data_IF_848653759829
#
_entry.id   IF_848653759829
#
_cell.length_a   1.000
_cell.length_b   1.000
_cell.length_c   1.000
_cell.angle_alpha   90.00
_cell.angle_beta   90.00
_cell.angle_gamma   90.00
#
_symmetry.space_group_name_H-M   'P 1'
#
loop_
_entity.id
_entity.type
_entity.pdbx_description
1 polymer ?
#
# COMPACT_ATOMS: atom_id res chain seq x y z
N UNK A 1 -18.00 3.00 22.49
CA UNK A 1 -17.12 2.05 21.42
C UNK A 1 -16.76 3.49 21.11
N UNK A 2 -15.54 3.61 20.49
CA UNK A 2 -14.67 4.42 20.04
C UNK A 2 -15.11 4.81 18.45
N UNK A 3 -15.21 6.23 18.21
CA UNK A 3 -15.54 6.25 16.59
C UNK A 3 -13.96 6.60 16.05
N UNK A 4 -13.17 7.54 16.65
CA UNK A 4 -11.85 7.75 15.87
C UNK A 4 -10.86 7.52 17.36
N UNK A 5 -9.30 7.68 16.43
CA UNK A 5 -8.23 7.51 17.93
C UNK A 5 -7.79 9.05 18.11
N UNK A 6 -7.91 8.95 19.50
CA UNK A 6 -7.81 10.46 20.35
C UNK A 6 -5.66 10.19 20.09
N UNK A 7 -5.00 11.55 19.11
CA UNK A 7 -3.67 11.39 19.02
C UNK A 7 -3.09 12.87 19.57
N UNK A 8 -2.10 12.64 20.37
CA UNK A 8 -1.21 13.93 20.36
C UNK A 8 -1.02 14.36 19.47
N UNK A 9 -0.85 15.86 19.63
CA UNK A 9 -0.57 16.91 18.61
C UNK A 9 0.92 16.67 17.91
N UNK A 10 2.00 16.14 18.43
CA UNK A 10 2.68 15.46 17.79
C UNK A 10 3.05 14.64 16.71
N UNK A 11 1.88 14.02 17.34
CA UNK A 11 1.54 12.43 16.56
C UNK A 11 1.01 13.08 15.22
N UNK A 12 0.06 13.74 15.71
CA UNK A 12 -0.82 14.53 14.66
C UNK A 12 -0.38 14.99 13.41
N UNK A 13 0.76 15.81 13.80
CA UNK A 13 1.75 16.73 12.50
C UNK A 13 2.40 15.72 12.07
N UNK A 14 3.05 14.45 12.99
CA UNK A 14 3.60 13.47 11.77
C UNK A 14 2.80 12.75 10.98
N UNK A 15 1.57 12.55 11.22
CA UNK A 15 0.59 12.14 10.56
C UNK A 15 0.08 13.23 9.20
N UNK A 16 -0.07 13.73 9.53
CA UNK A 16 -0.39 15.38 7.96
C UNK A 16 0.75 15.05 7.19
N UNK A 17 2.43 15.28 8.02
CA UNK A 17 2.97 15.29 6.97
C UNK A 17 3.42 14.16 6.11
N UNK A 18 3.84 13.19 6.99
CA UNK A 18 3.19 11.60 6.14
C UNK A 18 2.18 11.60 4.77
N UNK A 19 0.70 11.76 5.49
CA UNK A 19 0.22 11.98 4.40
C UNK A 19 0.50 13.02 3.43
N UNK A 20 0.82 14.38 4.08
CA UNK A 20 0.82 15.32 2.19
C UNK A 20 2.12 14.69 1.55
N UNK A 21 3.13 13.76 1.84
CA UNK A 21 4.34 14.14 1.56
C UNK A 21 4.19 12.37 0.50
N UNK A 22 3.24 12.00 1.19
CA UNK A 22 3.08 10.58 0.93
C UNK A 22 1.89 11.01 -0.33
N UNK A 23 0.87 11.89 -0.20
CA UNK A 23 -0.36 12.08 -1.68
C UNK A 23 0.44 12.79 -2.53
N UNK A 24 1.15 13.88 -2.58
CA UNK A 24 2.26 14.49 -3.33
C UNK A 24 3.34 13.40 -3.93
N UNK A 25 3.90 12.32 -3.35
CA UNK A 25 5.01 11.27 -4.50
C UNK A 25 3.48 10.22 -5.47
N UNK A 26 2.65 9.64 -4.44
CA UNK A 26 1.46 9.37 -5.42
C UNK A 26 0.91 9.73 -6.35
N UNK A 27 0.95 11.61 -6.87
CA UNK A 27 0.43 12.54 -7.92
C UNK A 27 1.80 12.46 -8.91
N UNK A 28 2.91 12.62 -8.12
CA UNK A 28 4.22 12.73 -9.20
C UNK A 28 4.05 10.86 -9.75
N UNK A 29 3.79 9.70 -8.70
CA UNK A 29 4.30 8.78 -9.58
C UNK A 29 3.07 8.51 -10.87
N UNK A 30 1.34 9.37 -10.44
CA UNK A 30 0.41 8.80 -11.46
C UNK A 30 0.88 9.63 -12.72
N UNK A 31 1.21 11.16 -12.60
CA UNK A 31 1.65 11.86 -13.66
C UNK A 31 2.73 11.15 -14.14
N UNK A 32 3.98 10.73 -13.83
CA UNK A 32 5.34 9.84 -14.31
C UNK A 32 4.38 8.59 -15.31
N UNK A 33 3.73 7.68 -14.69
CA UNK A 33 2.84 6.76 -15.45
C UNK A 33 2.10 7.24 -16.65
N UNK A 34 1.06 8.18 -16.50
CA UNK A 34 0.23 8.70 -17.21
C UNK A 34 0.84 9.53 -18.12
N UNK A 35 1.86 10.20 -18.69
CA UNK A 35 2.38 10.95 -19.45
C UNK A 35 3.16 9.93 -20.20
N UNK A 36 4.11 9.21 -19.57
CA UNK A 36 4.84 8.34 -20.41
C UNK A 36 4.83 6.49 -20.94
N UNK A 37 3.10 6.92 -20.66
CA UNK A 37 2.38 5.59 -21.09
C UNK A 37 2.73 5.21 -22.86
N UNK A 38 3.29 5.52 -23.42
CA UNK A 38 3.54 5.50 -24.93
C UNK A 38 4.56 4.94 -24.95
N UNK A 39 5.85 5.03 -24.15
CA UNK A 39 7.02 4.36 -23.92
C UNK A 39 7.36 2.89 -23.19
N UNK A 40 6.70 2.50 -22.22
CA UNK A 40 6.48 1.59 -21.48
C UNK A 40 5.91 0.03 -21.77
N UNK A 41 4.76 0.37 -22.74
CA UNK A 41 4.68 -0.82 -23.65
C UNK A 41 5.71 -1.96 -24.40
N UNK A 42 6.87 -0.82 -25.09
CA UNK A 42 8.42 -0.67 -25.83
C UNK A 42 9.15 -1.66 -24.47
N UNK A 43 9.09 -0.83 -23.83
CA UNK A 43 9.99 -0.89 -22.39
C UNK A 43 9.63 -2.46 -21.81
N UNK A 44 8.21 -2.94 -21.32
CA UNK A 44 8.50 -4.29 -21.03
C UNK A 44 9.27 -5.55 -21.56
N UNK A 45 9.80 -4.95 -22.83
CA UNK A 45 10.67 -5.82 -23.68
C UNK A 45 12.03 -5.57 -23.87
N UNK A 46 12.58 -4.17 -23.17
CA UNK A 46 13.80 -3.95 -22.93
C UNK A 46 14.10 -3.43 -21.29
N UNK A 47 13.31 -3.84 -20.56
CA UNK A 47 13.66 -3.57 -18.92
C UNK A 47 14.34 -4.83 -18.34
N UNK A 48 14.30 -5.25 -18.88
CA UNK A 48 14.73 -6.65 -17.95
C UNK A 48 16.89 -6.42 -18.24
N UNK A 49 17.50 -5.07 -19.42
CA UNK A 49 18.70 -5.01 -19.23
C UNK A 49 19.33 -4.01 -19.23
N UNK A 50 18.58 -2.99 -18.92
CA UNK A 50 19.21 -1.89 -18.40
C UNK A 50 20.05 -1.89 -17.44
N UNK A 51 21.14 -0.92 -17.53
CA UNK A 51 22.07 -0.76 -16.37
C UNK A 51 21.86 0.52 -15.54
N UNK A 52 21.72 0.61 -14.09
CA UNK A 52 21.34 1.56 -13.52
C UNK A 52 20.80 3.09 -14.19
N UNK A 53 19.89 3.31 -15.16
CA UNK A 53 19.79 4.69 -15.45
C UNK A 53 18.76 5.67 -14.72
N UNK A 54 18.94 6.61 -14.38
CA UNK A 54 18.50 7.78 -13.60
C UNK A 54 17.08 7.77 -13.43
N UNK A 55 16.51 7.43 -14.33
CA UNK A 55 14.79 6.43 -14.08
C UNK A 55 14.86 6.17 -13.20
N UNK A 56 15.43 4.78 -13.12
CA UNK A 56 15.59 3.82 -12.27
C UNK A 56 15.80 4.50 -10.35
N UNK A 57 16.85 4.91 -10.94
CA UNK A 57 17.28 5.59 -9.49
C UNK A 57 15.52 6.38 -8.66
N UNK A 58 15.03 7.29 -9.76
CA UNK A 58 14.11 8.30 -8.85
C UNK A 58 13.07 7.64 -8.76
N UNK A 59 12.28 6.46 -9.54
CA UNK A 59 11.37 5.24 -9.26
C UNK A 59 11.93 4.66 -7.68
N UNK A 60 12.85 4.06 -7.40
CA UNK A 60 13.73 3.41 -6.18
C UNK A 60 13.41 4.34 -4.85
N UNK A 61 13.92 5.95 -5.40
CA UNK A 61 13.40 6.93 -4.37
C UNK A 61 12.34 6.97 -4.25
N UNK A 62 11.10 7.35 -4.79
CA UNK A 62 9.77 7.22 -4.51
C UNK A 62 9.12 6.09 -3.96
N UNK A 63 9.71 4.80 -4.41
CA UNK A 63 9.13 3.67 -3.73
C UNK A 63 9.76 3.84 -2.10
N UNK A 64 10.86 3.95 -1.89
CA UNK A 64 11.71 4.07 -0.47
C UNK A 64 11.00 5.58 0.43
N UNK A 65 10.55 6.47 -0.37
CA UNK A 65 9.91 7.70 0.58
C UNK A 65 8.43 7.31 0.73
N UNK A 66 7.66 6.58 -0.21
CA UNK A 66 6.02 6.15 -0.11
C UNK A 66 6.51 5.14 0.97
N UNK A 67 7.11 4.23 1.15
CA UNK A 67 7.23 3.00 2.43
C UNK A 67 7.28 3.95 3.40
N UNK A 68 8.68 5.06 3.68
CA UNK A 68 8.66 5.53 5.04
C UNK A 68 7.26 6.66 5.58
N UNK A 69 6.68 6.60 4.52
CA UNK A 69 5.47 7.90 4.58
C UNK A 69 4.10 6.99 5.01
N UNK A 70 4.38 5.46 4.54
CA UNK A 70 3.15 4.32 4.73
C UNK A 70 3.27 3.78 6.38
N UNK A 71 4.80 3.82 6.44
CA UNK A 71 5.02 3.09 7.65
C UNK A 71 4.83 4.52 8.88
N UNK A 72 5.31 5.41 8.79
CA UNK A 72 5.08 6.66 9.70
C UNK A 72 3.37 6.77 10.41
N UNK A 73 2.58 6.65 9.16
CA UNK A 73 1.28 6.32 9.55
C UNK A 73 0.73 5.43 10.49
N UNK A 74 1.18 4.42 9.84
CA UNK A 74 0.91 3.21 10.30
C UNK A 74 1.36 3.00 11.79
N UNK A 75 2.67 3.51 12.10
CA UNK A 75 3.30 3.71 13.69
C UNK A 75 2.40 4.41 14.71
N UNK A 76 1.78 5.36 14.19
CA UNK A 76 0.87 6.19 14.67
C UNK A 76 -0.25 5.29 15.42
N UNK A 77 -1.15 4.50 13.98
CA UNK A 77 -1.81 3.67 14.41
C UNK A 77 -1.59 2.56 15.91
N UNK A 78 -0.43 1.77 15.12
CA UNK A 78 0.38 1.50 16.08
C UNK A 78 0.23 1.71 17.86
N UNK A 79 0.96 2.93 17.74
CA UNK A 79 0.41 3.57 18.97
C UNK A 79 -0.79 3.54 19.41
N UNK A 80 -1.75 3.66 19.02
CA UNK A 80 -3.21 3.99 18.99
C UNK A 80 -3.87 2.75 20.03
N UNK A 81 -3.17 1.70 18.53
CA UNK A 81 -3.73 0.61 18.96
C UNK A 81 -3.71 -0.13 20.62
N UNK A 82 -2.26 0.30 20.58
CA UNK A 82 -1.27 -0.51 22.34
C UNK A 82 -2.04 0.14 23.43
N UNK A 83 -2.20 1.35 22.93
CA UNK A 83 -2.94 2.29 24.03
C UNK A 83 -4.16 1.50 24.52
N UNK A 84 -4.98 0.69 23.90
CA UNK A 84 -6.04 0.13 23.96
C UNK A 84 -5.72 -1.22 24.22
N UNK A 85 -4.38 -1.88 24.18
CA UNK A 85 -4.54 -3.08 24.87
C UNK A 85 -4.74 -4.44 23.97
N UNK A 86 -5.03 -4.12 22.88
CA UNK A 86 -5.13 -4.69 21.72
C UNK A 86 -3.52 -5.77 21.22
N UNK A 87 -2.76 -6.67 21.71
CA UNK A 87 -1.58 -7.12 21.58
C UNK A 87 -1.59 -8.02 20.05
N UNK A 88 -2.88 -8.77 19.71
CA UNK A 88 -2.65 -9.10 18.54
C UNK A 88 -2.57 -8.54 16.94
N UNK A 89 -3.66 -7.02 17.25
CA UNK A 89 -3.33 -6.34 15.94
C UNK A 89 -2.82 -5.28 16.10
N UNK A 90 -1.62 -4.88 17.18
CA UNK A 90 -0.28 -4.17 17.42
C UNK A 90 0.68 -5.49 16.19
N UNK A 91 0.61 -6.96 16.93
CA UNK A 91 1.39 -7.69 16.48
C UNK A 91 1.01 -7.87 15.02
N UNK A 92 0.51 -7.87 14.26
CA UNK A 92 -0.36 -8.18 12.89
C UNK A 92 -0.19 -6.65 12.13
N UNK A 93 -0.22 -5.70 12.76
CA UNK A 93 0.11 -4.43 11.95
C UNK A 93 1.72 -4.24 11.99
N UNK A 94 2.17 -4.72 13.11
CA UNK A 94 4.25 -4.54 13.25
C UNK A 94 4.47 -5.77 11.71
N UNK A 95 3.52 -6.88 11.58
CA UNK A 95 4.30 -7.69 11.21
C UNK A 95 4.07 -7.12 8.95
N UNK A 96 3.11 -6.41 9.00
CA UNK A 96 2.66 -5.52 7.83
C UNK A 96 3.73 -5.09 7.19
N UNK A 97 4.51 -3.96 8.51
CA UNK A 97 5.41 -3.22 8.41
C UNK A 97 6.87 -3.64 7.95
N UNK A 98 6.65 -4.49 8.41
CA UNK A 98 8.25 -5.83 8.57
C UNK A 98 8.24 -5.84 6.83
N UNK A 99 6.85 -6.57 6.64
CA UNK A 99 6.93 -7.04 5.34
C UNK A 99 7.22 -6.08 3.91
N UNK A 100 6.04 -4.81 4.34
CA UNK A 100 6.44 -4.21 3.55
C UNK A 100 7.57 -3.29 2.96
N UNK A 101 8.39 -2.93 4.45
CA UNK A 101 9.73 -2.80 4.66
C UNK A 101 10.74 -3.29 3.83
N UNK A 102 10.79 -4.77 4.15
CA UNK A 102 11.58 -6.51 3.53
C UNK A 102 11.75 -6.03 2.22
N UNK A 103 9.50 -5.87 1.23
CA UNK A 103 9.39 -5.68 0.15
C UNK A 103 10.30 -4.50 -0.70
N UNK A 104 10.24 -3.55 -0.16
CA UNK A 104 11.21 -2.10 -0.54
C UNK A 104 12.58 -2.73 -0.77
N UNK A 105 13.33 -2.62 0.57
CA UNK A 105 14.48 -2.98 0.43
C UNK A 105 14.86 -4.64 -0.46
N UNK A 106 14.19 -5.41 -0.97
CA UNK A 106 14.64 -6.47 -1.95
C UNK A 106 13.82 -6.10 -3.47
N UNK A 107 12.96 -4.55 -3.59
CA UNK A 107 13.04 -3.97 -4.64
C UNK A 107 14.26 -2.87 -5.28
N UNK A 108 14.90 -2.99 -3.90
CA UNK A 108 16.16 -2.07 -4.31
C UNK A 108 17.66 -2.51 -4.75
N UNK A 109 17.46 -3.80 -4.39
CA UNK A 109 18.90 -4.31 -4.75
C UNK A 109 18.55 -5.29 -6.57
N UNK A 110 19.69 -4.35 -6.77
CA UNK A 110 19.60 -5.28 -8.42
C UNK A 110 20.20 -6.67 -8.29
N UNK A 111 19.23 -7.31 -9.61
CA UNK A 111 19.16 -8.39 -9.57
C UNK A 111 20.36 -9.31 -9.89
N UNK A 112 21.17 -8.41 -10.46
CA UNK A 112 22.90 -9.05 -11.01
C UNK A 112 22.18 -9.91 -11.95
N UNK A 113 21.08 -10.10 -12.38
CA UNK A 113 21.07 -10.89 -13.70
C UNK A 113 21.67 -10.25 -15.06
N UNK A 114 22.69 -11.19 -16.20
CA UNK A 114 22.87 -11.19 -17.01
C UNK A 114 22.38 -11.25 -18.69
N UNK A 115 22.96 -10.93 -19.29
CA UNK A 115 22.62 -11.04 -20.62
C UNK A 115 23.83 -11.98 -21.12
N UNK A 116 23.25 -13.43 -21.81
CA UNK A 116 23.70 -14.20 -22.49
C UNK A 116 24.64 -13.59 -24.18
N UNK A 117 25.44 -14.17 -24.84
CA UNK A 117 25.75 -13.35 -25.64
C UNK A 117 24.92 -13.68 -26.87
N UNK A 118 23.56 -14.69 -26.76
CA UNK A 118 22.19 -15.31 -27.69
C UNK A 118 20.99 -14.34 -27.67
N UNK A 119 21.08 -13.35 -26.65
CA UNK A 119 20.33 -12.37 -26.59
C UNK A 119 19.19 -12.95 -25.41
N UNK A 120 19.71 -13.40 -24.60
CA UNK A 120 18.71 -14.59 -23.62
C UNK A 120 19.34 -13.96 -22.14
N UNK A 121 18.48 -13.62 -21.02
CA UNK A 121 18.31 -13.10 -20.03
C UNK A 121 18.67 -14.05 -19.00
N UNK A 122 20.09 -14.52 -18.26
CA UNK A 122 20.55 -15.64 -17.47
C UNK A 122 19.94 -14.95 -15.96
N UNK A 123 19.42 -15.60 -15.63
CA UNK A 123 18.70 -15.14 -14.50
C UNK A 123 19.59 -15.56 -13.41
N UNK A 124 19.96 -14.90 -12.19
CA UNK A 124 20.86 -15.61 -10.91
C UNK A 124 19.94 -15.91 -10.20
N UNK A 125 20.27 -16.46 -8.94
CA UNK A 125 19.62 -17.36 -8.24
C UNK A 125 18.25 -16.22 -7.47
N UNK A 126 19.12 -14.95 -6.82
CA UNK A 126 18.95 -13.92 -6.46
C UNK A 126 17.80 -12.91 -7.47
N UNK A 127 18.04 -13.16 -8.70
CA UNK A 127 16.49 -12.57 -9.89
C UNK A 127 15.60 -13.77 -9.52
N UNK A 128 15.45 -14.90 -9.25
CA UNK A 128 14.34 -15.41 -9.78
C UNK A 128 14.01 -15.20 -8.66
N UNK A 129 14.46 -15.34 -7.34
CA UNK A 129 13.77 -14.83 -6.12
C UNK A 129 13.40 -13.63 -5.70
N UNK A 130 13.89 -12.52 -6.55
CA UNK A 130 13.45 -11.19 -6.62
C UNK A 130 12.51 -10.97 -7.60
N UNK A 131 11.92 -11.92 -8.45
CA UNK A 131 10.88 -11.85 -9.32
C UNK A 131 9.59 -12.41 -8.55
N UNK A 132 9.89 -14.00 -7.58
CA UNK A 132 9.17 -14.65 -7.25
C UNK A 132 8.36 -13.45 -5.62
N UNK A 133 9.30 -13.50 -5.01
CA UNK A 133 9.10 -12.65 -4.32
C UNK A 133 7.90 -11.66 -3.68
N UNK A 134 7.72 -11.22 -4.28
CA UNK A 134 6.61 -9.78 -4.44
C UNK A 134 4.77 -10.35 -4.54
N UNK A 135 5.02 -11.60 -5.17
CA UNK A 135 3.51 -12.04 -5.57
C UNK A 135 3.40 -12.86 -3.54
N UNK A 136 4.50 -13.45 -3.24
CA UNK A 136 4.32 -14.62 -1.73
C UNK A 136 3.80 -12.69 -1.03
N UNK A 137 4.86 -12.06 -0.79
CA UNK A 137 4.70 -11.17 0.21
C UNK A 137 3.50 -10.24 0.05
N UNK A 138 2.75 -9.84 -0.97
CA UNK A 138 1.90 -9.46 -1.13
C UNK A 138 0.46 -10.25 -0.33
N UNK A 139 0.47 -11.08 -0.98
CA UNK A 139 -0.32 -12.59 -0.05
C UNK A 139 0.00 -12.57 1.62
N UNK A 140 1.01 -12.33 2.03
CA UNK A 140 1.26 -12.44 4.01
C UNK A 140 0.88 -10.96 4.14
N UNK A 141 1.23 -9.89 2.98
CA UNK A 141 0.80 -8.61 3.70
C UNK A 141 -1.04 -8.59 4.29
N UNK A 142 -1.38 -9.46 2.43
CA UNK A 142 -3.04 -9.43 2.98
C UNK A 142 -3.62 -9.91 3.55
N UNK A 143 -3.08 -11.04 3.84
CA UNK A 143 -3.54 -12.42 5.36
C UNK A 143 -3.62 -10.80 6.72
N UNK A 144 -2.48 -10.90 6.79
CA UNK A 144 -2.26 -9.62 8.11
C UNK A 144 -3.03 -8.42 8.18
N UNK A 145 -3.06 -7.99 6.59
CA UNK A 145 -4.49 -6.64 6.94
C UNK A 145 -5.76 -7.39 7.22
N UNK A 146 -6.29 -8.50 6.82
CA UNK A 146 -7.43 -9.06 7.33
C UNK A 146 -7.99 -9.36 8.18
N UNK A 147 -6.16 -9.43 8.79
CA UNK A 147 -6.71 -10.10 10.30
C UNK A 147 -6.52 -8.51 11.36
N UNK A 148 -6.10 -7.59 10.99
CA UNK A 148 -6.13 -6.26 11.40
C UNK A 148 -7.65 -5.76 11.41
N UNK A 149 -7.68 -5.87 9.73
CA UNK A 149 -9.51 -5.41 9.20
C UNK A 149 -10.10 -5.68 9.88
N UNK A 150 -10.31 -7.17 10.16
CA UNK A 150 -11.77 -7.60 11.07
C UNK A 150 -11.45 -7.58 12.56
N UNK A 151 -10.47 -6.85 13.19
CA UNK A 151 -10.02 -6.88 14.44
C UNK A 151 -10.89 -5.79 14.46
N UNK A 152 -10.57 -4.21 13.77
CA UNK A 152 -11.20 -2.95 13.74
C UNK A 152 -12.61 -3.63 13.30
N UNK A 153 -13.26 -3.73 12.58
CA UNK A 153 -14.60 -4.06 12.01
C UNK A 153 -15.06 -4.59 13.69
N UNK A 154 -14.76 -5.29 14.20
CA UNK A 154 -14.96 -6.03 15.14
C UNK A 154 -15.75 -5.28 16.47
N UNK A 155 -14.20 -4.34 16.80
CA UNK A 155 -14.09 -3.60 17.81
C UNK A 155 -14.60 -2.12 18.27
N UNK A 156 -14.64 -1.62 17.10
CA UNK A 156 -14.46 -0.25 16.92
C UNK A 156 -16.16 0.22 15.79
N UNK A 157 -16.24 1.80 15.64
CA UNK A 157 -17.49 2.35 15.13
C UNK A 157 -16.74 3.00 14.14
N UNK A 158 -17.58 3.81 13.24
CA UNK A 158 -17.40 4.86 12.84
C UNK A 158 -16.17 4.78 11.16
N UNK A 159 -15.26 6.00 11.33
CA UNK A 159 -14.33 5.86 10.56
C UNK A 159 -13.27 4.53 10.32
N UNK A 160 -13.11 3.85 11.73
CA UNK A 160 -12.24 3.11 12.16
C UNK A 160 -12.53 1.74 11.39
N UNK A 161 -14.14 1.49 11.71
CA UNK A 161 -14.31 0.51 10.79
C UNK A 161 -14.64 0.73 9.46
N UNK A 162 -14.83 1.85 9.05
CA UNK A 162 -14.44 1.65 7.45
C UNK A 162 -13.30 1.55 6.92
N UNK A 163 -12.31 2.02 7.55
CA UNK A 163 -10.53 0.95 7.17
C UNK A 163 -10.40 0.49 6.97
N UNK A 164 -10.93 -0.40 8.59
CA UNK A 164 -11.03 -1.99 8.15
C UNK A 164 -11.39 -2.56 7.56
N UNK A 165 -12.60 -2.35 6.47
CA UNK A 165 -13.30 -2.67 5.41
C UNK A 165 -12.28 -2.50 4.41
N UNK A 166 -11.20 -1.15 4.31
CA UNK A 166 -11.13 -0.71 3.01
C UNK A 166 -9.18 -1.74 2.87
N UNK A 167 -9.19 -2.45 4.29
CA UNK A 167 -7.92 -3.37 4.33
C UNK A 167 -8.34 -4.02 3.70
N UNK A 168 -9.45 -4.41 3.68
CA UNK A 168 -10.00 -6.12 2.48
C UNK A 168 -10.38 -5.87 1.70
N UNK A 169 -11.32 -4.96 1.05
CA UNK A 169 -11.69 -4.57 -0.01
C UNK A 169 -10.73 -3.62 -1.34
N UNK A 170 -9.94 -2.70 -0.91
CA UNK A 170 -9.12 -2.26 -1.47
C UNK A 170 -8.24 -2.85 -2.16
N UNK A 171 -6.97 -3.97 -1.32
CA UNK A 171 -6.46 -5.17 -2.34
C UNK A 171 -6.95 -6.09 -3.04
N UNK A 172 -8.59 -6.47 -2.28
CA UNK A 172 -8.86 -7.19 -3.35
C UNK A 172 -9.66 -6.64 -5.00
N UNK A 173 -9.74 -5.45 -4.62
CA UNK A 173 -10.30 -4.80 -5.89
C UNK A 173 -9.32 -4.76 -6.96
N UNK A 174 -7.75 -3.90 -6.00
CA UNK A 174 -6.47 -4.06 -6.84
C UNK A 174 -5.97 -5.46 -7.97
N UNK A 175 -6.42 -6.54 -7.07
CA UNK A 175 -6.19 -8.04 -7.87
C UNK A 175 -6.77 -7.80 -8.88
N UNK A 176 -8.36 -7.50 -8.39
CA UNK A 176 -9.39 -8.16 -9.86
C UNK A 176 -8.81 -7.35 -11.08
N UNK A 177 -8.75 -6.48 -10.50
CA UNK A 177 -8.13 -5.18 -11.58
C UNK A 177 -6.97 -5.63 -12.53
N UNK A 178 -5.60 -6.52 -11.85
CA UNK A 178 -4.96 -7.00 -12.10
C UNK A 178 -5.36 -7.95 -13.21
N UNK A 179 -5.99 -8.73 -12.65
CA UNK A 179 -6.45 -10.32 -13.04
C UNK A 179 -7.19 -9.43 -14.51
N UNK A 180 -7.94 -8.69 -14.58
CA UNK A 180 -8.65 -8.14 -15.50
C UNK A 180 -7.91 -7.66 -16.81
N UNK A 181 -6.70 -7.05 -16.36
CA UNK A 181 -5.92 -6.72 -17.74
C UNK A 181 -5.17 -8.02 -17.92
N UNK A 182 -4.52 -9.09 -17.12
CA UNK A 182 -3.77 -9.69 -17.60
C UNK A 182 -4.53 -10.78 -18.61
N UNK A 183 -6.00 -10.75 -18.39
CA UNK A 183 -6.89 -12.00 -19.00
C UNK A 183 -7.15 -11.02 -20.15
N UNK A 184 -7.15 -9.81 -20.90
CA UNK A 184 -7.05 -9.06 -21.56
C UNK A 184 -6.27 -9.05 -22.56
N UNK A 185 -4.47 -9.37 -21.77
CA UNK A 185 -3.09 -8.86 -22.72
C UNK A 185 -3.16 -10.28 -23.23
N UNK A 186 -4.02 -11.04 -22.45
CA UNK A 186 -2.84 -13.56 -22.53
C UNK A 186 -4.20 -13.92 -23.70
N UNK A 187 -5.73 -13.65 -22.95
CA UNK A 187 -6.38 -14.98 -23.42
C UNK A 187 -7.46 -13.83 -24.64
N UNK A 188 -7.54 -12.46 -25.09
CA UNK A 188 -8.11 -11.67 -25.87
C UNK A 188 -7.45 -11.45 -27.14
N UNK A 189 -7.24 -12.77 -28.27
CA UNK A 189 -6.56 -12.38 -29.68
C UNK A 189 -7.12 -10.95 -30.13
N UNK A 190 -6.03 -10.28 -30.67
CA UNK A 190 -6.91 -9.30 -31.85
C UNK A 190 -6.93 -8.11 -31.21
N UNK A 191 -6.53 -7.45 -29.99
CA UNK A 191 -6.45 -6.19 -28.95
C UNK A 191 -5.30 -5.62 -29.50
N UNK A 192 -5.40 -3.78 -30.20
CA UNK A 192 -4.42 -3.13 -30.50
C UNK A 192 -4.01 -2.82 -29.47
N UNK A 193 -2.45 -2.48 -29.63
CA UNK A 193 -1.60 -1.77 -28.42
C UNK A 193 -2.23 -0.58 -28.51
N UNK A 194 -2.66 0.27 -29.11
CA UNK A 194 -3.51 1.28 -28.20
C UNK A 194 -4.40 0.79 -27.13
N UNK A 195 -5.29 0.01 -27.57
CA UNK A 195 -6.59 -0.65 -26.49
C UNK A 195 -5.92 -0.82 -25.50
N UNK A 196 -4.66 -1.62 -25.40
CA UNK A 196 -4.27 -2.27 -24.47
C UNK A 196 -3.93 -0.60 -23.50
N UNK A 197 -3.35 -0.11 -24.12
CA UNK A 197 -2.73 1.11 -23.34
C UNK A 197 -3.66 1.72 -22.83
N UNK A 198 -4.72 2.34 -23.70
CA UNK A 198 -5.83 2.84 -22.88
C UNK A 198 -6.54 2.14 -21.29
N UNK A 199 -6.65 0.38 -21.52
CA UNK A 199 -7.13 -0.33 -20.21
C UNK A 199 -5.80 0.27 -19.13
N UNK A 200 -4.43 0.10 -19.61
CA UNK A 200 -3.22 -0.24 -18.77
C UNK A 200 -3.76 1.72 -18.18
N UNK A 201 -4.20 2.56 -18.49
CA UNK A 201 -4.15 3.76 -17.96
C UNK A 201 -5.84 4.03 -16.94
N UNK A 202 -6.78 3.11 -17.60
CA UNK A 202 -7.49 2.99 -16.83
C UNK A 202 -7.17 2.16 -15.25
N UNK A 203 -6.52 1.78 -14.94
CA UNK A 203 -5.79 0.96 -14.21
C UNK A 203 -5.05 1.50 -13.06
N UNK A 204 -4.03 2.56 -13.93
CA UNK A 204 -3.52 3.58 -13.31
C UNK A 204 -4.31 4.14 -12.44
N UNK A 205 -5.53 4.60 -12.69
CA UNK A 205 -6.39 5.70 -12.22
C UNK A 205 -7.05 5.01 -11.24
N UNK A 206 -7.61 3.41 -11.29
CA UNK A 206 -7.84 2.81 -10.10
C UNK A 206 -6.69 2.88 -8.93
N UNK A 207 -6.43 2.26 -9.61
CA UNK A 207 -5.03 1.97 -8.34
C UNK A 207 -4.42 3.32 -7.46
N UNK A 208 -4.71 4.35 -7.94
CA UNK A 208 -4.36 5.64 -7.71
C UNK A 208 -5.27 5.98 -6.70
N UNK A 209 -6.19 6.10 -6.86
CA UNK A 209 -7.97 5.82 -6.41
C UNK A 209 -7.78 5.31 -5.23
N UNK A 210 -7.31 3.61 -5.02
CA UNK A 210 -7.15 2.87 -4.27
C UNK A 210 -6.20 3.42 -3.15
N UNK A 211 -5.48 3.66 -3.71
CA UNK A 211 -4.08 4.22 -2.74
C UNK A 211 -4.51 5.43 -1.75
N UNK A 212 -4.81 6.43 -2.74
CA UNK A 212 -5.31 7.19 -2.00
C UNK A 212 -6.38 7.14 -1.47
N UNK A 213 -7.30 6.87 -1.39
CA UNK A 213 -8.56 6.19 -0.56
C UNK A 213 -8.07 5.65 0.73
N UNK A 214 -6.94 4.47 0.60
CA UNK A 214 -7.04 4.22 1.94
C UNK A 214 -6.13 5.18 2.60
N UNK A 215 -4.84 5.93 2.31
CA UNK A 215 -4.29 6.97 2.95
C UNK A 215 -5.39 7.52 3.69
N UNK A 216 -6.40 8.31 3.05
CA UNK A 216 -7.34 9.20 3.34
C UNK A 216 -8.36 8.76 4.79
N UNK A 217 -9.04 7.34 4.85
CA UNK A 217 -9.37 7.02 5.65
C UNK A 217 -8.96 6.32 6.67
N UNK A 218 -7.48 6.00 6.44
CA UNK A 218 -6.22 6.10 7.84
C UNK A 218 -6.06 7.54 8.47
N UNK A 219 -5.92 8.31 7.34
CA UNK A 219 -5.95 9.81 8.25
C UNK A 219 -7.45 10.25 8.78
N UNK A 220 -8.27 9.56 8.63
CA UNK A 220 -9.92 10.44 9.01
C UNK A 220 -10.52 9.40 10.35
N UNK A 221 -9.04 8.24 10.52
CA UNK A 221 -9.48 7.53 11.86
C UNK A 221 -8.66 8.18 13.19
N UNK A 222 -7.93 9.21 12.98
CA UNK A 222 -7.22 10.04 13.94
C UNK A 222 -7.65 11.73 14.25
N UNK A 223 -7.51 11.54 15.09
CA UNK A 223 -8.33 13.37 15.80
C UNK A 223 -7.27 14.03 16.97
N UNK A 224 -7.30 15.03 17.07
CA UNK A 224 -6.53 15.55 17.64
C UNK A 224 -8.08 15.71 19.01
N UNK A 225 -9.17 16.05 18.02
CA UNK A 225 -10.53 16.40 19.08
C UNK A 225 -11.62 15.39 19.47
N UNK A 226 -11.28 14.00 19.90
CA UNK A 226 -11.95 12.97 19.00
C UNK A 226 -12.39 13.05 20.23
N UNK A 227 -13.73 12.94 20.51
CA UNK A 227 -14.44 12.85 21.96
C UNK A 227 -14.87 11.13 21.90
N UNK A 228 -14.07 10.89 23.38
CA UNK A 228 -14.29 9.66 23.67
C UNK A 228 -16.09 9.71 24.62
N UNK A 229 -17.11 9.60 24.08
CA UNK A 229 -17.88 8.74 24.16
C UNK A 229 -17.77 7.70 25.44
N UNK A 230 -17.19 8.24 26.86
CA UNK A 230 -17.22 7.29 27.63
C UNK A 230 -18.39 6.30 27.87
N UNK A 231 -19.06 5.26 27.11
CA UNK A 231 -20.45 4.86 27.49
C UNK A 231 -20.21 3.71 28.71
N UNK A 232 -20.52 4.63 30.44
CA UNK A 232 -20.30 4.36 31.29
C UNK A 232 -21.05 5.17 31.87
N UNK A 233 -21.94 5.70 32.28
CA UNK A 233 -22.37 6.72 32.56
C UNK A 233 -23.69 6.05 33.40
N UNK A 234 -24.35 4.95 33.34
CA UNK A 234 -24.89 4.29 34.14
C UNK A 234 -24.74 3.68 34.99
N UNK A 235 -25.34 4.00 36.77
CA UNK A 235 -25.02 3.25 37.82
C UNK A 235 -24.26 3.10 38.93
N UNK A 236 -23.17 4.16 39.19
CA UNK A 236 -23.22 4.69 40.33
C UNK A 236 -23.13 5.76 41.41
N UNK A 237 -24.36 6.03 42.03
CA UNK A 237 -24.71 6.21 43.53
C UNK A 237 -25.83 6.26 43.65
N UNK A 238 -26.45 5.40 44.62
CA UNK A 238 -27.55 5.32 45.57
C UNK A 238 -27.80 6.16 47.08
N UNK A 239 -26.19 6.50 47.33
CA UNK A 239 -26.30 6.66 48.65
C UNK A 239 -25.26 8.37 48.45
N UNK A 240 -25.88 9.67 47.69
CA UNK A 240 -25.80 10.83 48.76
C UNK A 240 -26.81 11.56 48.23
#
# INVERSE_FOLDING_TARGET
>A
MTKQFLVNHRQQEVLNWSFGIGVAILLLGFIDSFVNTSDRVYGLFVDAISPIDMSNMVAVVKEVVMCVCTLSMWEVLRRSLYRRSHFALQLSLVVMMVLVLLGVVIATIPSGDVLTDTGVVRHTSFGTFKSTFPFFNHIAIYLAGVFVGVGLIRNYLGNLRFYGWALITFPVLDNLFQFGYYYLYTQVGGLTVNDLSTWNSVLQVAQFGLTLGSFCLLRFTMSSDASETNGDDSDINPYQ
#
